data_IF_552631534281
#
_entry.id   IF_552631534281
#
_cell.length_a   1.000
_cell.length_b   1.000
_cell.length_c   1.000
_cell.angle_alpha   90.00
_cell.angle_beta   90.00
_cell.angle_gamma   90.00
#
_symmetry.space_group_name_H-M   'P 1'
#
loop_
_entity.id
_entity.type
_entity.pdbx_description
1 polymer ?
#
# COMPACT_ATOMS: atom_id res chain seq x y z
N UNK A 1 45.08 3.31 -18.90
CA UNK A 1 43.81 2.11 -18.85
C UNK A 1 43.54 2.53 -17.06
N UNK A 2 42.33 2.68 -17.35
CA UNK A 2 41.34 3.22 -15.68
C UNK A 2 40.87 1.84 -15.52
N UNK A 3 41.23 1.38 -14.53
CA UNK A 3 40.88 0.00 -14.73
C UNK A 3 39.03 0.06 -13.41
N UNK A 4 37.88 -0.51 -13.96
CA UNK A 4 37.02 -0.01 -12.98
C UNK A 4 37.07 -0.43 -11.61
N UNK A 5 38.16 -1.42 -11.20
CA UNK A 5 38.84 -1.95 -10.11
C UNK A 5 39.34 -0.65 -9.46
N UNK A 6 39.71 0.45 -9.61
CA UNK A 6 40.80 1.32 -9.24
C UNK A 6 39.38 2.67 -8.74
N UNK A 7 38.13 2.37 -8.77
CA UNK A 7 37.31 3.22 -8.37
C UNK A 7 37.15 2.96 -6.82
N UNK A 8 36.67 4.41 -6.16
CA UNK A 8 36.58 4.06 -4.41
C UNK A 8 35.50 3.22 -4.91
N UNK A 9 35.08 2.99 -3.45
CA UNK A 9 33.89 2.28 -2.83
C UNK A 9 32.71 2.95 -2.71
N UNK A 10 33.19 4.55 -2.39
CA UNK A 10 31.75 5.32 -2.48
C UNK A 10 31.29 5.63 -3.85
N UNK A 11 31.64 5.65 -4.84
CA UNK A 11 31.60 5.96 -6.72
C UNK A 11 31.17 5.02 -7.20
N UNK A 12 31.94 4.02 -6.56
CA UNK A 12 31.00 2.20 -6.96
C UNK A 12 29.73 2.28 -6.37
N UNK A 13 29.17 2.47 -4.99
CA UNK A 13 27.93 2.51 -4.22
C UNK A 13 26.96 3.21 -4.97
N UNK A 14 27.64 4.47 -5.21
CA UNK A 14 26.81 5.55 -6.54
C UNK A 14 26.23 5.31 -7.35
N UNK A 15 27.50 4.28 -8.45
CA UNK A 15 27.13 4.02 -9.61
C UNK A 15 26.13 2.96 -9.28
N UNK A 16 25.85 1.99 -8.05
CA UNK A 16 25.01 0.71 -8.14
C UNK A 16 24.09 1.01 -7.90
N UNK A 17 23.55 2.53 -7.25
CA UNK A 17 22.42 2.97 -7.14
C UNK A 17 21.59 2.89 -8.42
N UNK A 18 21.78 3.27 -9.54
CA UNK A 18 21.25 3.39 -10.47
C UNK A 18 21.54 2.01 -11.38
N UNK A 19 21.76 1.04 -11.17
CA UNK A 19 22.34 -0.30 -11.62
C UNK A 19 21.18 -1.46 -11.21
N UNK A 20 20.24 -1.69 -11.73
CA UNK A 20 19.88 -3.21 -11.12
C UNK A 20 20.39 -4.12 -10.40
N UNK A 21 20.05 -4.48 -9.11
CA UNK A 21 21.26 -5.51 -8.55
C UNK A 21 21.38 -7.38 -9.42
N UNK A 22 20.09 -7.43 -10.15
CA UNK A 22 20.50 -8.47 -10.99
C UNK A 22 21.24 -8.44 -12.13
N UNK A 23 21.28 -7.38 -12.47
CA UNK A 23 22.89 -7.09 -13.43
C UNK A 23 24.31 -7.17 -12.65
N UNK A 24 23.70 -6.56 -11.11
CA UNK A 24 25.63 -6.17 -10.32
C UNK A 24 25.60 -7.50 -10.20
N UNK A 25 25.10 -8.38 -9.42
CA UNK A 25 24.80 -9.88 -9.53
C UNK A 25 25.72 -10.91 -10.76
N UNK A 26 24.98 -10.89 -11.54
CA UNK A 26 25.63 -11.57 -12.58
C UNK A 26 26.92 -11.13 -13.21
N UNK A 27 27.35 -10.03 -13.33
CA UNK A 27 27.79 -9.39 -14.23
C UNK A 27 29.18 -9.42 -13.34
N UNK A 28 29.01 -8.98 -11.59
CA UNK A 28 30.23 -8.82 -10.51
C UNK A 28 30.43 -10.02 -9.46
N UNK A 29 29.17 -10.74 -9.55
CA UNK A 29 29.14 -11.42 -8.17
C UNK A 29 30.05 -12.79 -8.66
N UNK A 30 31.07 -13.63 -7.50
CA UNK A 30 32.21 -14.02 -7.68
C UNK A 30 33.99 -13.37 -8.24
N UNK A 31 33.72 -12.58 -8.96
CA UNK A 31 34.71 -12.09 -9.29
C UNK A 31 35.64 -11.30 -8.37
N UNK A 32 35.10 -10.72 -7.53
CA UNK A 32 35.94 -10.58 -6.23
C UNK A 32 34.73 -9.93 -4.66
N UNK A 33 35.97 -10.37 -4.15
CA UNK A 33 35.04 -10.15 -2.88
C UNK A 33 34.61 -9.10 -2.36
N UNK A 34 35.61 -7.92 -2.73
CA UNK A 34 35.24 -6.33 -2.67
C UNK A 34 33.91 -5.92 -2.93
N UNK A 35 33.79 -6.56 -4.29
CA UNK A 35 32.32 -5.88 -5.30
C UNK A 35 30.87 -6.82 -5.03
N UNK A 36 31.32 -8.37 -4.28
CA UNK A 36 30.21 -8.71 -3.31
C UNK A 36 30.11 -7.88 -1.72
N UNK A 37 30.98 -7.93 -1.16
CA UNK A 37 31.03 -7.10 -0.29
C UNK A 37 29.96 -5.42 -0.32
N UNK A 38 30.36 -4.70 -1.72
CA UNK A 38 29.70 -3.70 -1.97
C UNK A 38 28.11 -3.81 -2.11
N UNK A 39 28.03 -4.69 -3.55
CA UNK A 39 26.36 -5.25 -3.52
C UNK A 39 25.90 -5.35 -2.51
N UNK A 40 26.29 -6.15 -1.02
CA UNK A 40 25.85 -6.58 -0.36
C UNK A 40 25.11 -5.00 0.81
N UNK A 41 26.43 -4.44 0.28
CA UNK A 41 26.24 -3.08 1.52
C UNK A 41 25.29 -1.71 0.86
N UNK A 42 24.51 -2.13 -0.26
CA UNK A 42 23.83 -0.88 -0.92
C UNK A 42 22.79 -0.43 0.15
N UNK A 43 22.74 0.38 0.33
CA UNK A 43 21.42 0.67 1.00
C UNK A 43 20.40 0.64 0.48
N UNK A 44 18.95 0.29 0.99
CA UNK A 44 17.71 0.36 0.29
C UNK A 44 17.63 -1.03 -0.75
N UNK A 45 18.54 -2.04 -0.66
CA UNK A 45 18.79 -2.70 -2.11
C UNK A 45 17.23 -3.04 -2.15
N UNK A 46 16.89 -3.14 -3.47
CA UNK A 46 15.56 -3.78 -4.21
C UNK A 46 15.93 -4.70 -4.82
N UNK A 47 14.82 -6.16 -4.45
CA UNK A 47 14.72 -6.71 -5.00
C UNK A 47 13.40 -7.07 -5.75
N UNK A 48 13.23 -7.29 -6.88
CA UNK A 48 12.63 -7.95 -7.99
C UNK A 48 12.58 -9.33 -8.05
N UNK A 49 11.17 -9.74 -7.95
CA UNK A 49 11.83 -11.94 -7.89
C UNK A 49 10.61 -12.05 -8.71
N UNK A 50 10.65 -12.44 -10.05
CA UNK A 50 10.00 -12.52 -11.36
C UNK A 50 10.29 -14.37 -11.44
N UNK A 51 9.55 -15.03 -12.58
CA UNK A 51 9.96 -16.12 -13.24
C UNK A 51 10.97 -16.74 -13.31
N UNK A 52 12.13 -16.49 -13.40
CA UNK A 52 13.53 -16.42 -13.99
C UNK A 52 14.44 -16.09 -13.06
N UNK A 53 14.40 -15.81 -11.72
CA UNK A 53 15.35 -15.63 -11.07
C UNK A 53 16.08 -16.34 -10.33
N UNK A 54 17.67 -16.29 -9.86
CA UNK A 54 18.02 -17.85 -9.27
C UNK A 54 17.78 -18.44 -8.15
N UNK A 55 17.89 -18.99 -7.75
CA UNK A 55 17.90 -19.25 -6.20
C UNK A 55 18.81 -18.70 -5.19
N UNK A 56 20.21 -18.52 -6.45
CA UNK A 56 21.34 -18.46 -6.00
C UNK A 56 21.37 -16.60 -5.55
N UNK A 57 21.02 -16.32 -6.48
CA UNK A 57 20.56 -14.52 -6.64
C UNK A 57 19.86 -14.68 -5.32
N UNK A 58 18.64 -15.07 -4.81
CA UNK A 58 17.72 -15.23 -4.03
C UNK A 58 18.37 -15.24 -2.55
N UNK A 59 19.07 -16.21 -2.54
CA UNK A 59 20.04 -16.80 -1.26
C UNK A 59 21.04 -15.45 -0.91
N UNK A 60 21.65 -15.13 -1.74
CA UNK A 60 22.60 -13.79 -1.47
C UNK A 60 22.13 -12.56 -0.99
N UNK A 61 21.09 -12.12 -1.66
CA UNK A 61 20.74 -10.65 -1.68
C UNK A 61 19.71 -10.71 -0.60
N UNK A 62 18.75 -11.88 -0.43
CA UNK A 62 17.64 -11.56 0.66
C UNK A 62 18.01 -11.10 1.80
N UNK A 63 19.14 -11.44 2.56
CA UNK A 63 19.08 -10.62 3.75
C UNK A 63 19.60 -9.18 3.45
N UNK A 64 19.61 -9.16 2.63
CA UNK A 64 20.17 -7.20 2.64
C UNK A 64 19.27 -6.68 1.96
N UNK A 65 17.80 -7.05 1.38
CA UNK A 65 16.74 -6.46 0.25
C UNK A 65 15.93 -5.38 1.84
N UNK A 66 16.01 -4.48 1.27
CA UNK A 66 14.88 -3.35 1.90
C UNK A 66 13.61 -3.41 1.60
N UNK A 67 13.40 -3.43 0.27
CA UNK A 67 12.34 -3.43 -0.70
C UNK A 67 12.63 -4.87 -1.39
N UNK A 68 11.43 -6.00 -1.62
CA UNK A 68 11.22 -6.77 -1.72
C UNK A 68 9.69 -6.61 -2.74
N UNK A 69 9.87 -7.14 -4.18
CA UNK A 69 8.84 -7.51 -5.02
C UNK A 69 8.89 -8.66 -5.42
N UNK A 70 7.72 -9.43 -5.43
CA UNK A 70 7.74 -11.05 -5.74
C UNK A 70 6.18 -11.03 -6.78
N UNK A 71 6.74 -11.18 -7.75
CA UNK A 71 6.04 -11.22 -9.20
C UNK A 71 5.89 -12.75 -9.79
N UNK A 72 6.45 -13.39 -8.92
CA UNK A 72 6.54 -14.66 -9.76
C UNK A 72 5.18 -15.60 -9.07
N UNK A 73 4.64 -16.91 -9.46
CA UNK A 73 3.79 -17.67 -8.75
C UNK A 73 4.34 -18.53 -7.89
N UNK A 74 5.61 -18.45 -7.78
CA UNK A 74 6.58 -19.52 -7.17
C UNK A 74 6.92 -18.95 -5.43
N UNK A 75 6.99 -20.23 -4.45
CA UNK A 75 7.08 -20.14 -3.34
C UNK A 75 8.54 -19.76 -2.70
N UNK A 76 8.50 -18.37 -2.51
CA UNK A 76 9.59 -17.63 -1.80
C UNK A 76 9.75 -17.23 -0.15
N UNK A 77 10.22 -17.61 0.06
CA UNK A 77 10.47 -18.26 1.70
C UNK A 77 11.07 -16.45 2.07
N UNK A 78 10.08 -16.02 2.83
CA UNK A 78 10.20 -14.49 2.77
C UNK A 78 10.63 -14.36 4.46
N UNK A 79 11.05 -15.79 4.91
CA UNK A 79 11.74 -15.69 6.69
C UNK A 79 13.69 -15.18 6.58
N UNK A 80 14.12 -15.49 4.64
CA UNK A 80 15.26 -14.76 4.25
C UNK A 80 15.56 -13.67 4.25
N UNK A 81 14.39 -12.97 4.19
CA UNK A 81 14.42 -10.94 4.05
C UNK A 81 14.30 -10.55 5.22
N UNK A 82 15.17 -10.28 6.30
CA UNK A 82 15.15 -9.69 7.63
C UNK A 82 14.88 -8.32 7.88
N UNK A 83 15.85 -7.49 7.07
CA UNK A 83 15.65 -5.98 7.16
C UNK A 83 14.50 -5.44 6.12
N UNK A 84 13.49 -6.40 5.63
CA UNK A 84 12.04 -5.72 5.07
C UNK A 84 11.82 -4.76 5.32
N UNK A 85 11.59 -3.44 4.84
CA UNK A 85 10.72 -2.21 5.04
C UNK A 85 9.31 -2.32 4.05
N UNK A 86 9.65 -2.47 2.48
CA UNK A 86 8.56 -2.61 2.09
C UNK A 86 8.72 -4.12 1.27
N UNK A 87 6.92 -4.58 1.58
CA UNK A 87 6.94 -5.85 0.26
C UNK A 87 5.83 -5.60 -0.17
N UNK A 88 5.85 -6.28 -1.63
CA UNK A 88 4.84 -6.16 -2.46
C UNK A 88 5.13 -7.57 -3.42
N UNK A 89 3.52 -7.72 -2.85
CA UNK A 89 3.35 -9.45 -3.51
C UNK A 89 2.15 -8.99 -4.84
N UNK A 90 2.92 -9.30 -5.71
CA UNK A 90 1.41 -9.36 -7.03
C UNK A 90 1.04 -10.43 -7.25
N UNK A 91 1.35 -11.88 -6.73
CA UNK A 91 0.35 -13.02 -6.78
C UNK A 91 1.03 -13.52 -5.86
N UNK A 92 0.42 -13.38 -4.79
CA UNK A 92 0.37 -14.55 -3.29
C UNK A 92 0.13 -15.75 -3.01
N UNK A 93 1.05 -16.45 -2.98
CA UNK A 93 0.23 -17.90 -2.27
C UNK A 93 0.29 -18.05 -1.01
N UNK A 94 -0.30 -19.04 -0.80
CA UNK A 94 -0.96 -19.23 0.66
C UNK A 94 0.22 -19.48 1.75
N UNK A 95 1.70 -20.00 1.31
CA UNK A 95 2.55 -20.00 2.29
C UNK A 95 2.61 -18.80 2.13
N UNK A 96 3.92 -18.19 1.39
CA UNK A 96 3.77 -16.65 1.42
C UNK A 96 3.06 -15.66 2.47
N UNK A 97 1.70 -15.64 2.22
CA UNK A 97 0.58 -15.22 2.89
C UNK A 97 0.98 -15.55 4.83
N UNK A 98 0.91 -17.16 4.96
CA UNK A 98 1.50 -17.32 6.41
C UNK A 98 2.45 -16.74 7.09
N UNK A 99 3.51 -16.28 6.16
CA UNK A 99 4.96 -15.97 6.11
C UNK A 99 4.67 -14.62 6.63
N UNK A 100 3.69 -13.28 6.20
CA UNK A 100 3.71 -12.39 6.49
C UNK A 100 2.88 -11.71 8.08
N UNK A 101 4.37 -11.62 8.77
CA UNK A 101 3.97 -11.51 10.68
C UNK A 101 4.77 -10.43 10.97
N UNK A 102 4.23 -9.94 11.87
CA UNK A 102 5.26 -8.22 12.31
C UNK A 102 6.00 -8.85 13.05
N UNK A 103 6.25 -10.69 13.88
CA UNK A 103 7.18 -10.56 14.37
C UNK A 103 8.72 -10.76 13.36
N UNK A 104 8.28 -11.36 12.10
CA UNK A 104 9.11 -11.71 11.16
C UNK A 104 9.63 -10.39 10.39
N UNK A 105 8.86 -9.33 10.37
CA UNK A 105 8.92 -8.19 9.37
C UNK A 105 8.62 -7.03 10.35
N UNK A 106 9.36 -6.84 11.86
CA UNK A 106 9.45 -5.74 12.31
C UNK A 106 9.15 -4.09 11.88
N UNK A 107 10.22 -4.40 10.92
CA UNK A 107 10.56 -3.00 10.13
C UNK A 107 9.98 -2.59 8.93
N UNK A 108 8.72 -3.19 8.61
CA UNK A 108 7.73 -3.42 7.90
C UNK A 108 6.83 -2.06 7.82
N UNK A 109 6.85 -1.35 6.97
CA UNK A 109 6.72 -0.06 6.81
C UNK A 109 5.25 0.61 5.51
N UNK A 110 5.46 -0.39 4.35
CA UNK A 110 5.08 -0.50 3.01
C UNK A 110 4.61 -1.99 2.90
N UNK A 111 3.16 -2.29 2.87
CA UNK A 111 2.65 -3.78 1.99
C UNK A 111 1.79 -3.42 0.93
N UNK A 112 1.67 -3.93 0.02
CA UNK A 112 1.45 -4.19 -0.70
C UNK A 112 0.75 -5.75 -0.95
N UNK A 113 -0.37 -5.93 -1.05
CA UNK A 113 -0.91 -7.28 -1.67
C UNK A 113 -1.75 -6.71 -2.77
N UNK A 114 -1.72 -7.76 -3.53
CA UNK A 114 -2.18 -8.09 -5.27
C UNK A 114 -3.33 -9.04 -5.60
N UNK A 115 -4.62 -9.17 -6.14
CA UNK A 115 -5.38 -9.88 -6.01
C UNK A 115 -4.66 -11.69 -5.97
N UNK A 116 -4.99 -12.53 -5.34
CA UNK A 116 -4.98 -13.70 -5.56
C UNK A 116 -6.37 -14.32 -6.12
N UNK A 117 -6.06 -15.28 -6.48
CA UNK A 117 -7.34 -16.45 -7.13
C UNK A 117 -7.85 -17.05 -5.89
N UNK A 118 -7.22 -17.94 -5.15
CA UNK A 118 -7.75 -17.84 -3.98
C UNK A 118 -8.01 -17.18 -2.68
N UNK A 119 -9.31 -16.86 -2.32
CA UNK A 119 -9.40 -16.31 -0.79
C UNK A 119 -8.96 -16.38 0.54
N UNK A 120 -7.83 -16.53 0.66
CA UNK A 120 -7.04 -17.32 1.72
C UNK A 120 -5.69 -16.16 2.65
N UNK A 121 -6.39 -14.97 2.46
CA UNK A 121 -6.49 -13.51 2.96
C UNK A 121 -6.44 -13.42 4.35
N UNK A 122 -7.39 -14.20 5.05
CA UNK A 122 -7.47 -14.47 6.59
C UNK A 122 -6.19 -14.83 7.31
N UNK A 123 -4.90 -15.11 6.38
CA UNK A 123 -3.97 -15.53 7.67
C UNK A 123 -2.73 -14.63 7.59
N UNK A 124 -3.58 -13.28 7.55
CA UNK A 124 -2.43 -12.14 7.63
C UNK A 124 -3.47 -11.29 9.12
N UNK A 125 -2.69 -11.17 10.18
CA UNK A 125 -2.36 -10.44 11.16
C UNK A 125 -2.38 -8.64 11.32
N UNK A 126 -2.95 -8.72 10.78
CA UNK A 126 -2.70 -6.98 10.15
C UNK A 126 -2.58 -6.09 11.61
N UNK A 127 -3.58 -6.68 12.67
CA UNK A 127 -3.48 -5.58 13.99
C UNK A 127 -1.96 -5.16 14.43
N UNK A 128 -1.02 -6.48 13.89
CA UNK A 128 0.25 -6.34 15.24
C UNK A 128 1.32 -5.35 14.53
N UNK A 129 1.03 -5.23 12.56
CA UNK A 129 1.48 -3.91 12.09
C UNK A 129 1.59 -3.07 12.56
N UNK A 130 2.44 -2.09 13.94
CA UNK A 130 2.12 -0.69 14.15
C UNK A 130 3.05 0.22 13.39
N UNK A 131 3.52 -0.52 12.80
CA UNK A 131 4.72 0.60 11.70
C UNK A 131 4.35 1.06 10.47
N UNK A 132 3.28 0.84 9.91
CA UNK A 132 2.62 0.81 8.74
C UNK A 132 2.62 2.35 8.45
N UNK A 133 3.28 2.84 7.24
CA UNK A 133 2.51 4.03 6.66
C UNK A 133 1.59 3.97 5.39
N UNK A 134 1.89 3.30 4.90
CA UNK A 134 1.23 2.33 3.66
C UNK A 134 0.48 1.33 3.58
N UNK A 135 -1.10 1.06 3.23
CA UNK A 135 -1.29 -0.48 2.88
C UNK A 135 -2.24 -0.33 1.79
N UNK A 136 -1.86 -1.59 1.03
CA UNK A 136 -2.69 -1.86 0.13
C UNK A 136 -3.01 -2.76 -0.21
N UNK A 137 -4.47 -3.21 -0.08
CA UNK A 137 -4.72 -4.57 -0.01
C UNK A 137 -5.95 -4.50 -1.43
N UNK A 138 -5.99 -5.69 -2.46
CA UNK A 138 -6.62 -6.17 -3.24
C UNK A 138 -7.67 -7.32 -2.90
N UNK A 139 -9.36 -6.81 -3.12
CA UNK A 139 -10.23 -7.86 -2.78
C UNK A 139 -9.51 -8.43 -0.88
N UNK A 140 -9.29 -7.28 0.11
CA UNK A 140 -9.45 -7.78 0.80
C UNK A 140 -10.58 -8.38 1.61
N UNK A 141 -10.83 -9.50 2.74
CA UNK A 141 -11.58 -9.81 3.62
C UNK A 141 -12.42 -9.23 4.56
N UNK A 142 -13.73 -9.60 4.87
CA UNK A 142 -14.21 -8.70 6.09
C UNK A 142 -13.49 -8.63 7.46
N UNK A 143 -12.61 -9.97 7.00
CA UNK A 143 -11.76 -9.88 9.14
C UNK A 143 -10.82 -9.23 8.74
N UNK A 144 -9.60 -9.34 7.25
CA UNK A 144 -8.54 -8.44 7.44
C UNK A 144 -9.19 -6.35 7.53
N UNK A 145 -10.33 -6.22 6.69
CA UNK A 145 -10.91 -4.32 7.23
C UNK A 145 -11.32 -4.35 8.49
N UNK A 146 -12.12 -5.59 9.34
CA UNK A 146 -11.97 -5.29 11.18
C UNK A 146 -10.83 -4.90 11.85
N UNK A 147 -9.62 -5.51 11.16
CA UNK A 147 -8.55 -5.02 11.99
C UNK A 147 -7.66 -3.86 10.98
N UNK A 148 -8.10 -3.22 10.42
CA UNK A 148 -7.18 -1.76 10.15
C UNK A 148 -8.64 -1.07 11.00
N UNK A 149 -7.15 -0.34 11.99
CA UNK A 149 -8.15 0.54 12.90
C UNK A 149 -6.65 1.38 13.28
N UNK A 150 -7.52 2.71 13.62
CA UNK A 150 -6.13 3.97 13.74
C UNK A 150 -5.55 4.22 15.18
N UNK A 151 -5.82 3.18 15.99
CA UNK A 151 -5.16 2.59 17.31
C UNK A 151 -4.17 1.60 17.05
N UNK A 152 -4.24 1.12 15.81
CA UNK A 152 -3.33 -0.61 15.44
C UNK A 152 -2.57 0.30 14.90
N UNK A 153 -2.62 1.02 13.61
CA UNK A 153 -2.18 1.74 12.52
C UNK A 153 -2.22 3.03 12.86
N UNK A 154 -1.25 3.51 13.72
CA UNK A 154 -1.35 4.76 14.05
C UNK A 154 -0.51 6.17 13.07
N UNK A 155 0.47 5.61 12.23
CA UNK A 155 1.13 6.01 10.93
C UNK A 155 0.63 6.04 9.86
N UNK A 156 -0.93 5.40 10.12
CA UNK A 156 -0.67 5.22 7.97
C UNK A 156 -1.15 6.50 7.54
N UNK A 157 -0.68 6.76 6.48
CA UNK A 157 -0.96 7.46 5.30
C UNK A 157 -1.40 7.49 4.24
N UNK A 158 -1.13 6.28 3.88
CA UNK A 158 -2.22 6.00 2.46
C UNK A 158 -2.93 4.48 2.85
N UNK A 159 -4.08 4.40 2.24
CA UNK A 159 -4.74 3.18 2.66
C UNK A 159 -5.45 3.12 1.08
N UNK A 160 -5.13 1.89 0.83
CA UNK A 160 -6.12 1.75 -0.92
C UNK A 160 -6.40 0.27 -0.84
N UNK A 161 -7.97 0.04 -0.81
CA UNK A 161 -9.25 -0.93 -0.73
C UNK A 161 -9.16 -0.91 -2.13
N UNK A 162 -8.71 -2.06 -2.99
CA UNK A 162 -9.27 -2.47 -4.28
C UNK A 162 -10.21 -3.47 -3.84
N UNK A 163 -11.75 -3.02 -4.03
CA UNK A 163 -12.26 -4.07 -3.96
C UNK A 163 -12.97 -4.84 -5.09
N UNK A 164 -13.56 -5.57 -4.93
CA UNK A 164 -14.56 -6.55 -5.89
C UNK A 164 -15.92 -5.16 -5.95
N UNK A 165 -16.71 -5.62 -7.34
CA UNK A 165 -17.59 -4.83 -7.81
C UNK A 165 -18.86 -4.62 -6.67
N UNK A 166 -18.85 -5.15 -5.79
CA UNK A 166 -19.97 -5.40 -4.55
C UNK A 166 -19.88 -5.02 -3.24
N UNK A 167 -18.38 -4.50 -2.76
CA UNK A 167 -17.65 -4.25 -1.57
C UNK A 167 -17.89 -3.03 -0.90
N UNK A 168 -18.96 -3.37 -0.07
CA UNK A 168 -18.71 -2.15 0.63
C UNK A 168 -17.60 -1.95 2.21
N UNK A 169 -17.20 -1.31 2.42
CA UNK A 169 -15.91 -0.81 3.35
C UNK A 169 -16.62 -0.94 4.89
N UNK A 170 -16.08 -1.62 6.19
CA UNK A 170 -17.14 -1.48 7.20
C UNK A 170 -17.38 -0.14 7.61
N UNK A 171 -18.38 -0.30 8.40
CA UNK A 171 -18.57 1.08 8.88
C UNK A 171 -18.24 2.18 9.85
N UNK A 172 -17.73 1.49 10.59
CA UNK A 172 -16.03 0.97 11.40
C UNK A 172 -15.16 1.77 11.36
N UNK A 173 -14.62 1.63 9.96
CA UNK A 173 -13.44 2.05 9.46
C UNK A 173 -13.29 3.01 8.41
N UNK A 174 -15.22 3.08 8.01
CA UNK A 174 -15.25 4.37 7.14
C UNK A 174 -15.29 5.53 8.72
N UNK A 175 -15.96 5.30 9.67
CA UNK A 175 -16.01 6.27 10.61
C UNK A 175 -14.82 6.67 11.13
N UNK A 176 -13.76 5.90 11.63
CA UNK A 176 -12.18 6.40 12.04
C UNK A 176 -11.58 7.04 10.67
N UNK A 177 -11.70 6.70 9.64
CA UNK A 177 -10.91 7.56 8.53
C UNK A 177 -12.02 8.69 8.27
N UNK A 178 -12.96 9.14 8.57
CA UNK A 178 -13.74 10.35 8.10
C UNK A 178 -13.95 11.09 9.46
N UNK A 179 -13.52 10.67 10.76
CA UNK A 179 -13.41 11.16 12.14
C UNK A 179 -12.16 12.00 12.23
N UNK A 180 -11.04 11.84 11.56
CA UNK A 180 -10.32 12.27 12.14
C UNK A 180 -8.81 11.54 13.30
N UNK A 181 -9.73 9.84 13.50
CA UNK A 181 -8.89 8.85 14.19
C UNK A 181 -7.35 8.51 13.59
N UNK A 182 -7.37 8.18 12.32
CA UNK A 182 -6.47 8.37 11.38
C UNK A 182 -5.59 9.78 11.26
N UNK A 183 -5.13 10.45 12.27
CA UNK A 183 -4.22 11.51 12.42
C UNK A 183 -3.27 11.92 11.10
N UNK A 184 -2.79 11.19 10.61
CA UNK A 184 -2.31 10.77 9.36
C UNK A 184 -2.69 10.99 8.05
N UNK A 185 -3.45 10.12 7.42
CA UNK A 185 -3.89 9.53 6.80
C UNK A 185 -4.42 10.85 6.04
N UNK A 186 -3.91 10.72 4.70
CA UNK A 186 -3.39 11.69 3.29
C UNK A 186 -4.64 11.00 1.83
N UNK A 187 -4.32 9.51 2.01
CA UNK A 187 -4.60 9.36 0.77
C UNK A 187 -5.44 8.25 1.00
N UNK A 188 -6.74 8.05 0.66
CA UNK A 188 -7.45 7.16 0.98
C UNK A 188 -8.36 6.14 -0.58
N UNK A 189 -8.37 5.18 -0.72
CA UNK A 189 -9.46 4.31 -1.42
C UNK A 189 -9.94 3.49 -0.99
N UNK A 190 -11.23 3.90 -0.60
CA UNK A 190 -12.59 3.24 -0.21
C UNK A 190 -12.98 2.37 -0.94
N UNK A 191 -13.87 1.25 -1.24
CA UNK A 191 -14.93 0.72 -2.16
C UNK A 191 -15.99 1.15 -1.77
N UNK A 192 -17.09 0.67 -1.62
CA UNK A 192 -18.11 1.30 -1.87
C UNK A 192 -19.04 1.65 -0.19
N UNK A 193 -19.05 2.98 -0.46
CA UNK A 193 -19.67 3.59 1.03
C UNK A 193 -21.44 4.23 1.04
N UNK A 194 -22.20 2.89 1.42
CA UNK A 194 -23.44 2.23 1.68
C UNK A 194 -24.38 3.92 2.13
N UNK A 195 -23.95 3.95 3.68
CA UNK A 195 -24.28 4.99 4.60
C UNK A 195 -23.74 6.57 4.83
N UNK A 196 -24.47 7.55 5.56
CA UNK A 196 -24.45 8.79 5.69
C UNK A 196 -23.72 8.80 7.18
N UNK A 197 -24.70 8.09 8.38
CA UNK A 197 -24.56 7.93 9.42
C UNK A 197 -23.03 8.33 9.87
N UNK A 198 -21.77 7.44 9.38
CA UNK A 198 -20.39 7.52 9.59
C UNK A 198 -20.02 9.43 9.64
N UNK A 199 -20.69 10.04 8.44
CA UNK A 199 -19.88 11.31 8.30
C UNK A 199 -20.47 12.79 8.85
N UNK A 200 -21.80 12.58 9.15
CA UNK A 200 -22.31 13.78 9.91
C UNK A 200 -22.37 14.39 11.45
N UNK A 201 -21.21 14.11 12.11
CA UNK A 201 -20.91 13.98 13.17
C UNK A 201 -19.21 14.19 13.41
N UNK A 202 -18.31 14.20 12.30
CA UNK A 202 -17.00 14.42 12.85
C UNK A 202 -16.31 15.23 11.47
N UNK A 203 -15.02 15.33 11.57
CA UNK A 203 -13.99 16.23 10.32
C UNK A 203 -12.81 15.27 10.25
N UNK A 204 -12.48 15.03 9.04
CA UNK A 204 -10.95 14.65 8.80
C UNK A 204 -9.88 15.68 8.04
N UNK A 205 -9.05 16.27 8.99
CA UNK A 205 -8.52 17.67 9.06
C UNK A 205 -6.61 16.71 8.08
N UNK A 206 -7.05 15.66 8.07
CA UNK A 206 -5.56 14.97 7.41
C UNK A 206 -5.81 14.44 6.27
N UNK A 207 -7.32 14.25 5.22
CA UNK A 207 -7.84 13.46 4.11
C UNK A 207 -7.68 14.58 3.38
N UNK A 208 -6.59 14.13 1.97
CA UNK A 208 -6.19 14.97 1.17
C UNK A 208 -6.87 14.76 -0.89
N UNK A 209 -6.70 13.12 -0.31
CA UNK A 209 -6.84 12.41 -1.63
C UNK A 209 -7.94 11.37 -1.49
N UNK A 210 -9.12 11.29 -2.13
CA UNK A 210 -10.31 10.55 -1.54
C UNK A 210 -10.76 9.95 -2.65
N UNK A 211 -10.83 8.37 -2.74
CA UNK A 211 -11.64 7.55 -4.16
C UNK A 211 -12.73 6.97 -2.91
N UNK A 212 -14.02 7.13 -3.26
CA UNK A 212 -15.22 5.95 -2.41
C UNK A 212 -16.12 5.37 -4.17
N UNK A 213 -16.72 4.66 -3.44
CA UNK A 213 -18.23 4.27 -5.14
C UNK A 213 -19.11 4.73 -3.78
N UNK A 214 -20.11 5.32 -4.62
CA UNK A 214 -21.65 5.10 -3.75
C UNK A 214 -22.54 4.96 -4.53
N UNK A 215 -23.79 4.58 -4.10
CA UNK A 215 -25.33 4.24 -5.11
C UNK A 215 -25.70 5.90 -5.11
N UNK A 216 -25.62 6.38 -4.70
CA UNK A 216 -26.45 7.90 -4.72
C UNK A 216 -25.07 8.78 -4.27
N UNK A 217 -25.45 10.00 -5.18
CA UNK A 217 -24.46 11.42 -5.24
C UNK A 217 -25.04 12.33 -4.46
N UNK A 218 -25.79 12.02 -3.53
CA UNK A 218 -26.58 13.12 -2.14
C UNK A 218 -25.41 12.93 -1.36
N UNK A 219 -24.50 11.72 -1.18
CA UNK A 219 -23.01 11.60 -0.09
C UNK A 219 -21.97 12.47 -0.48
N UNK A 220 -22.41 13.14 -1.77
CA UNK A 220 -20.83 13.79 -1.81
C UNK A 220 -20.90 15.44 -1.22
N UNK A 221 -21.93 15.82 -1.04
CA UNK A 221 -21.64 17.30 0.16
C UNK A 221 -21.40 17.07 1.37
N UNK A 222 -21.82 15.63 1.28
CA UNK A 222 -21.22 15.45 2.92
C UNK A 222 -19.79 15.00 3.23
N UNK A 223 -19.42 14.11 2.06
CA UNK A 223 -17.86 13.73 2.32
C UNK A 223 -17.35 15.12 2.08
N UNK A 224 -18.04 16.40 1.00
CA UNK A 224 -16.79 17.28 1.52
C UNK A 224 -17.12 18.46 2.38
N UNK A 225 -17.88 18.19 3.35
CA UNK A 225 -17.90 19.06 4.63
C UNK A 225 -17.43 18.08 5.61
N UNK A 226 -16.82 16.78 5.53
CA UNK A 226 -15.97 15.79 6.54
C UNK A 226 -14.57 16.33 6.40
N UNK A 227 -14.76 16.49 5.01
CA UNK A 227 -13.43 16.18 4.31
C UNK A 227 -12.62 17.86 4.31
N UNK A 228 -12.42 18.92 5.15
CA UNK A 228 -12.55 20.28 4.85
C UNK A 228 -11.09 20.63 3.90
N UNK A 229 -10.01 19.70 4.01
CA UNK A 229 -8.58 20.00 3.45
C UNK A 229 -8.36 18.98 2.15
N UNK A 230 -9.73 18.53 1.36
CA UNK A 230 -9.50 17.45 0.62
C UNK A 230 -9.71 18.19 -0.98
N UNK A 231 -7.86 17.90 -1.47
CA UNK A 231 -7.71 18.64 -2.85
C UNK A 231 -7.85 17.92 -3.78
N UNK A 232 -8.31 16.57 -3.86
CA UNK A 232 -8.90 15.69 -4.98
C UNK A 232 -9.53 14.28 -4.68
N UNK A 233 -10.88 14.47 -4.99
CA UNK A 233 -12.13 13.31 -4.59
C UNK A 233 -12.47 13.06 -6.05
N UNK A 234 -12.26 11.41 -6.04
CA UNK A 234 -12.60 10.55 -7.15
C UNK A 234 -13.88 9.64 -6.78
N UNK A 235 -14.87 9.53 -7.22
CA UNK A 235 -16.21 9.17 -7.03
C UNK A 235 -16.64 8.05 -8.27
N UNK A 236 -16.83 7.13 -8.15
CA UNK A 236 -17.24 5.77 -9.13
C UNK A 236 -18.76 5.50 -8.03
N UNK A 237 -19.91 6.06 -9.58
CA UNK A 237 -21.20 6.33 -9.27
C UNK A 237 -21.72 4.79 -9.81
N UNK A 238 -21.70 3.87 -9.13
CA UNK A 238 -22.66 2.67 -9.15
C UNK A 238 -24.10 3.11 -9.48
N UNK A 239 -24.54 2.78 -11.02
CA UNK A 239 -26.19 3.33 -11.24
C UNK A 239 -26.92 2.26 -10.28
N UNK A 240 -27.79 2.75 -9.67
CA UNK A 240 -29.00 2.42 -8.81
C UNK A 240 -30.01 3.06 -9.70
N UNK A 241 -31.09 2.18 -9.67
CA UNK A 241 -31.88 2.14 -11.12
C UNK A 241 -33.07 3.21 -10.20
N UNK A 242 -33.09 3.99 -9.25
CA UNK A 242 -33.59 4.68 -8.35
C UNK A 242 -33.61 6.25 -8.93
N UNK A 243 -34.82 6.66 -9.51
CA UNK A 243 -35.04 8.28 -9.51
C UNK A 243 -35.68 8.87 -8.37
N UNK A 244 -34.93 9.11 -7.38
CA UNK A 244 -34.98 10.90 -6.61
C UNK A 244 -34.08 10.98 -5.79
N UNK A 245 -33.83 12.77 -6.25
CA UNK A 245 -32.82 13.17 -6.02
C UNK A 245 -33.63 14.34 -4.82
N UNK A 246 -32.56 14.24 -3.79
CA UNK A 246 -32.70 15.71 -2.80
C UNK A 246 -31.84 16.01 -2.62
N UNK A 247 -31.68 17.16 -2.79
CA UNK A 247 -30.56 17.94 -2.58
C UNK A 247 -30.53 18.19 -1.35
N UNK A 248 -29.02 18.02 -0.39
CA UNK A 248 -28.65 18.61 0.66
C UNK A 248 -27.97 19.76 0.65
N UNK A 249 -28.46 20.42 1.76
CA UNK A 249 -27.81 22.23 1.32
C UNK A 249 -26.46 22.15 1.17
N UNK A 250 -26.20 23.13 0.18
CA UNK A 250 -24.70 22.86 -0.58
C UNK A 250 -24.13 23.96 1.11
N UNK A 251 -22.80 23.63 1.03
CA UNK A 251 -22.13 24.46 2.07
C UNK A 251 -21.09 24.59 1.30
N UNK A 252 -21.54 26.31 1.19
CA UNK A 252 -20.52 27.16 0.33
C UNK A 252 -19.11 27.50 1.27
N UNK A 253 -18.20 27.24 0.16
CA UNK A 253 -16.81 27.51 0.45
C UNK A 253 -15.63 26.14 0.32
N UNK A 254 -15.97 25.00 -0.45
CA UNK A 254 -15.36 23.85 -0.75
C UNK A 254 -14.43 24.12 -2.01
N UNK A 255 -12.79 23.99 -2.00
CA UNK A 255 -11.90 24.02 -2.88
C UNK A 255 -12.68 23.53 -4.05
N UNK A 256 -12.87 22.00 -3.95
CA UNK A 256 -13.25 21.05 -5.38
C UNK A 256 -15.10 21.36 -5.40
N UNK A 257 -16.10 22.15 -5.16
CA UNK A 257 -16.99 22.67 -5.16
C UNK A 257 -17.16 23.59 -6.58
N UNK A 258 -16.15 24.20 -6.44
CA UNK A 258 -15.59 25.17 -7.71
C UNK A 258 -15.98 24.56 -9.28
N UNK A 259 -15.86 23.23 -9.11
CA UNK A 259 -15.31 22.44 -10.65
C UNK A 259 -16.27 21.30 -10.76
N UNK A 260 -17.49 21.53 -10.08
CA UNK A 260 -19.18 20.75 -10.29
C UNK A 260 -20.07 22.18 -10.71
N UNK A 261 -19.62 22.17 -12.09
CA UNK A 261 -20.74 23.43 -12.78
C UNK A 261 -21.84 22.84 -13.00
N UNK A 262 -23.13 23.61 -12.42
CA UNK A 262 -24.79 23.38 -12.54
C UNK A 262 -24.89 22.42 -13.38
N UNK A 263 -25.41 20.92 -12.85
CA UNK A 263 -26.24 20.44 -13.69
C UNK A 263 -27.52 20.66 -14.48
#
# INVERSE_FOLDING_TARGET
>A
MNCFEHLSNELLLDIFEFINPRHLFYHFWNINSRLNNLLLSIKHLRLVIDETESHELISALAPHAGLLTVNTWDDIDLHKFRNLYSLKLARPTQIQLKQIRADTMPNLTYLLLSPNVVNTWDDIDLHKFRNLYSLKLARPTQIQLKQIRADTMPNLTYLSLSPNVYFSAPKQLISDAFSGEFRHLRWARFGHIDSYDPLCRFQSLSLRYLHIGCYHTTLIPFVLATCPNLQQLNVDCLRSGDKTMYSPAMIDNHLLQQIIGPI
#
